data_IF_108681970367
#
_entry.id   IF_108681970367
#
_cell.length_a   1.000
_cell.length_b   1.000
_cell.length_c   1.000
_cell.angle_alpha   90.00
_cell.angle_beta   90.00
_cell.angle_gamma   90.00
#
_symmetry.space_group_name_H-M   'P 1'
#
loop_
_entity.id
_entity.type
_entity.pdbx_description
1 polymer ?
#
# COMPACT_ATOMS: atom_id res chain seq x y z
N UNK A 1 6.71 13.33 -20.18
CA UNK A 1 5.66 13.43 -20.59
C UNK A 1 5.00 11.98 -20.03
N UNK A 2 4.34 12.14 -18.52
CA UNK A 2 4.48 11.05 -17.67
C UNK A 2 2.83 10.11 -18.26
N UNK A 3 2.72 8.91 -18.71
CA UNK A 3 1.82 7.98 -18.84
C UNK A 3 0.67 8.13 -17.55
N UNK A 4 -0.25 8.66 -17.66
CA UNK A 4 -1.75 8.43 -16.58
C UNK A 4 -1.82 7.42 -16.90
N UNK A 5 -1.99 6.51 -15.48
CA UNK A 5 -3.24 5.36 -15.86
C UNK A 5 -4.53 5.28 -15.83
N UNK A 6 -4.93 4.52 -16.51
CA UNK A 6 -6.17 4.67 -17.17
C UNK A 6 -6.46 2.99 -16.33
N UNK A 7 -6.73 2.89 -14.95
CA UNK A 7 -7.55 1.69 -14.37
C UNK A 7 -9.42 1.91 -15.07
N UNK A 8 -9.63 1.69 -16.43
CA UNK A 8 -11.15 1.49 -16.54
C UNK A 8 -11.59 0.30 -16.59
N UNK A 9 -12.24 -0.69 -15.19
CA UNK A 9 -11.96 -1.94 -15.49
C UNK A 9 -11.36 -2.71 -14.64
N UNK A 10 -11.51 -3.76 -13.92
CA UNK A 10 -11.01 -4.34 -13.37
C UNK A 10 -11.09 -6.02 -13.81
N UNK A 11 -11.95 -5.69 -14.88
CA UNK A 11 -12.34 -7.34 -15.32
C UNK A 11 -12.01 -7.31 -16.68
N UNK A 12 -10.82 -6.52 -17.01
CA UNK A 12 -10.14 -6.63 -18.26
C UNK A 12 -8.75 -6.85 -18.02
N UNK A 13 -8.35 -7.74 -18.57
CA UNK A 13 -6.45 -7.88 -18.62
C UNK A 13 -6.59 -7.00 -19.88
N UNK A 14 -4.76 -6.79 -19.95
CA UNK A 14 -3.92 -6.92 -19.25
C UNK A 14 -3.24 -5.72 -18.19
N UNK A 15 -3.31 -6.05 -16.92
CA UNK A 15 -2.54 -5.44 -16.12
C UNK A 15 -1.32 -4.95 -16.02
N UNK A 16 -1.11 -3.25 -16.40
CA UNK A 16 0.64 -3.10 -16.58
C UNK A 16 1.06 -2.25 -15.01
N UNK A 17 2.43 -2.71 -14.64
CA UNK A 17 2.93 -1.37 -13.47
C UNK A 17 3.60 -0.54 -14.10
N UNK A 18 3.32 0.93 -13.76
CA UNK A 18 4.41 2.15 -14.30
C UNK A 18 5.81 1.69 -14.51
N UNK A 19 5.88 1.97 -15.45
CA UNK A 19 7.60 1.78 -15.83
C UNK A 19 7.78 -0.06 -15.91
N UNK A 20 7.08 -0.69 -15.68
CA UNK A 20 7.79 -2.62 -15.33
C UNK A 20 6.88 -3.41 -16.24
N UNK A 21 6.58 -4.54 -15.85
CA UNK A 21 5.74 -5.73 -16.95
C UNK A 21 4.44 -5.30 -16.91
N UNK A 22 4.20 -6.26 -18.10
CA UNK A 22 2.57 -6.32 -18.11
C UNK A 22 1.97 -7.76 -17.63
N UNK A 23 0.89 -7.58 -17.12
CA UNK A 23 0.60 -9.06 -16.54
C UNK A 23 -0.85 -9.27 -16.96
N UNK A 24 -0.88 -10.59 -17.74
CA UNK A 24 -2.09 -11.27 -18.55
C UNK A 24 -3.43 -11.22 -17.66
N UNK A 25 -2.57 -11.89 -16.44
CA UNK A 25 -3.82 -12.15 -15.40
C UNK A 25 -3.73 -11.43 -14.08
N UNK A 26 -5.03 -11.09 -13.15
CA UNK A 26 -4.74 -10.76 -11.93
C UNK A 26 -4.23 -11.90 -10.86
N UNK A 27 -3.87 -13.04 -11.17
CA UNK A 27 -2.87 -14.33 -10.60
C UNK A 27 -1.77 -14.16 -11.22
N UNK A 28 -1.52 -14.01 -12.30
CA UNK A 28 0.00 -13.99 -12.56
C UNK A 28 0.27 -12.17 -12.15
N UNK A 29 -0.16 -11.81 -12.09
CA UNK A 29 0.10 -10.36 -11.12
C UNK A 29 0.39 -10.62 -9.27
N UNK A 30 -0.86 -10.98 -9.03
CA UNK A 30 -0.65 -11.24 -7.24
C UNK A 30 0.65 -11.89 -7.01
N UNK A 31 0.89 -12.90 -8.00
CA UNK A 31 2.44 -14.23 -7.84
C UNK A 31 3.41 -13.39 -7.95
N UNK A 32 3.36 -12.09 -8.71
CA UNK A 32 4.48 -11.44 -8.73
C UNK A 32 4.57 -10.85 -7.77
N UNK A 33 3.37 -9.94 -7.06
CA UNK A 33 3.81 -9.31 -5.60
C UNK A 33 3.91 -10.19 -4.56
N UNK A 34 3.22 -11.07 -4.58
CA UNK A 34 3.93 -12.15 -3.58
C UNK A 34 4.88 -12.63 -3.42
N UNK A 35 5.85 -12.80 -4.29
CA UNK A 35 7.01 -12.78 -3.96
C UNK A 35 7.84 -11.54 -3.55
N UNK A 36 7.54 -10.80 -4.33
CA UNK A 36 8.08 -8.92 -3.71
C UNK A 36 7.67 -8.50 -2.22
N UNK A 37 6.38 -9.29 -1.68
CA UNK A 37 6.21 -8.75 -0.28
C UNK A 37 7.26 -9.16 1.04
N UNK A 38 7.82 -10.11 0.32
CA UNK A 38 9.22 -10.77 1.45
C UNK A 38 9.87 -9.48 1.86
N UNK A 39 10.13 -8.34 0.90
CA UNK A 39 11.14 -7.44 1.52
C UNK A 39 10.17 -6.08 1.97
N UNK A 40 8.70 -6.21 1.97
CA UNK A 40 8.20 -5.19 2.65
C UNK A 40 7.47 -5.17 4.30
N UNK A 41 7.73 -6.22 4.59
CA UNK A 41 7.70 -6.97 6.30
C UNK A 41 8.34 -5.77 7.14
N UNK A 42 7.92 -5.04 8.04
CA UNK A 42 9.23 -4.02 8.89
C UNK A 42 9.59 -5.18 9.48
N UNK A 43 10.58 -4.60 10.00
CA UNK A 43 11.34 -4.99 11.06
C UNK A 43 10.68 -4.97 12.75
N UNK A 44 10.92 -5.43 13.61
CA UNK A 44 10.46 -5.09 14.86
C UNK A 44 10.41 -3.98 15.50
N UNK A 45 9.25 -3.29 15.60
CA UNK A 45 9.24 -1.80 16.26
C UNK A 45 9.40 -1.06 15.12
N UNK A 46 9.44 -1.12 13.98
CA UNK A 46 9.36 -0.14 12.69
C UNK A 46 8.41 -0.38 12.27
N UNK A 47 8.43 0.53 11.09
CA UNK A 47 7.44 0.82 9.83
C UNK A 47 7.71 0.78 8.54
N UNK A 48 6.95 0.15 7.50
CA UNK A 48 8.14 0.16 6.19
C UNK A 48 7.12 1.44 5.67
N UNK A 49 8.08 2.30 4.85
CA UNK A 49 7.22 2.97 3.85
C UNK A 49 7.15 2.39 2.89
N UNK A 50 6.11 2.49 2.00
CA UNK A 50 6.17 1.91 0.49
C UNK A 50 5.82 2.87 -0.20
N UNK A 51 6.86 2.99 -1.39
CA UNK A 51 6.86 4.28 -2.56
C UNK A 51 5.95 3.96 -3.46
N UNK A 52 5.60 5.03 -4.12
CA UNK A 52 4.68 4.62 -5.72
C UNK A 52 5.73 4.11 -6.31
N UNK A 53 7.20 3.83 -6.66
CA UNK A 53 7.92 3.02 -7.14
C UNK A 53 8.01 1.48 -6.73
N UNK A 54 7.48 1.70 -5.80
CA UNK A 54 7.74 0.27 -5.13
C UNK A 54 9.12 0.10 -4.28
N UNK A 55 9.94 1.04 -4.22
CA UNK A 55 10.97 1.18 -3.21
C UNK A 55 10.30 1.06 -1.75
N UNK A 56 10.80 0.70 -0.74
CA UNK A 56 10.47 0.60 0.46
C UNK A 56 11.67 0.85 1.32
N UNK A 57 11.47 1.80 2.51
CA UNK A 57 12.12 2.69 3.35
C UNK A 57 11.76 2.41 4.77
N UNK A 58 12.61 1.95 5.61
CA UNK A 58 12.39 1.82 7.27
C UNK A 58 12.09 3.38 7.67
N UNK A 59 10.83 3.38 8.39
CA UNK A 59 10.61 4.25 9.41
C UNK A 59 10.54 4.03 11.24
N UNK A 60 11.30 4.74 11.78
CA UNK A 60 11.24 4.29 12.98
C UNK A 60 10.37 5.41 13.90
N UNK A 61 9.87 5.38 15.21
CA UNK A 61 8.90 6.33 16.03
C UNK A 61 10.19 7.24 16.53
N UNK A 62 9.37 8.20 16.61
CA UNK A 62 10.38 9.55 17.17
C UNK A 62 11.25 8.63 18.48
N UNK A 63 11.88 9.56 18.22
CA UNK A 63 13.22 9.35 19.59
C UNK A 63 12.75 8.90 20.78
N UNK A 64 12.66 7.81 21.54
CA UNK A 64 12.40 7.93 22.84
C UNK A 64 11.33 7.32 23.01
N UNK A 65 9.99 7.50 21.48
CA UNK A 65 8.92 6.91 21.38
C UNK A 65 8.96 4.82 21.08
N UNK A 66 7.55 4.48 21.43
CA UNK A 66 7.83 2.94 21.41
C UNK A 66 6.88 2.87 20.35
N UNK A 67 6.08 3.81 19.70
CA UNK A 67 4.70 4.01 19.17
C UNK A 67 4.50 5.22 17.84
N UNK A 68 4.32 5.00 16.81
CA UNK A 68 4.09 6.43 16.29
C UNK A 68 2.75 7.20 16.92
N UNK A 69 3.11 8.62 16.44
CA UNK A 69 1.74 9.35 17.03
C UNK A 69 1.18 9.82 15.48
N UNK A 70 -0.23 10.12 15.15
CA UNK A 70 -0.88 10.76 14.07
C UNK A 70 0.02 11.45 13.47
N UNK A 71 0.98 13.07 13.84
CA UNK A 71 1.49 13.48 13.40
C UNK A 71 3.01 13.26 12.53
N UNK A 72 3.19 11.87 12.93
CA UNK A 72 4.56 11.66 12.42
C UNK A 72 4.09 10.39 11.08
N UNK A 73 2.94 10.00 11.27
CA UNK A 73 2.46 9.22 9.94
C UNK A 73 2.04 10.32 9.10
N UNK A 74 1.20 11.80 9.17
CA UNK A 74 1.39 12.54 8.20
C UNK A 74 2.28 12.93 7.66
N UNK A 75 3.32 13.07 8.13
CA UNK A 75 4.71 14.45 7.95
C UNK A 75 5.48 12.35 7.22
N UNK A 76 5.43 11.19 7.78
CA UNK A 76 6.30 10.25 6.62
C UNK A 76 5.55 10.05 5.45
N UNK A 77 3.69 9.98 4.70
CA UNK A 77 3.03 10.42 3.87
C UNK A 77 3.41 11.05 3.23
N UNK A 78 3.45 12.41 4.02
CA UNK A 78 3.76 13.52 3.40
C UNK A 78 1.61 14.02 2.88
N UNK A 79 0.66 13.60 3.53
CA UNK A 79 -0.04 13.89 3.49
C UNK A 79 -1.27 14.68 4.90
N UNK A 80 -2.57 15.11 3.92
CA UNK A 80 -3.06 15.90 5.40
C UNK A 80 -4.35 15.31 5.82
N UNK A 81 -4.63 14.10 5.14
CA UNK A 81 -5.53 12.85 5.34
C UNK A 81 -4.66 11.54 5.60
N UNK A 82 -5.56 10.59 6.51
CA UNK A 82 -5.00 9.52 6.61
C UNK A 82 -5.75 8.53 6.39
N UNK A 83 -6.04 7.60 6.12
CA UNK A 83 -7.21 5.90 6.13
C UNK A 83 -5.66 5.54 7.01
N UNK A 84 -6.61 4.74 8.20
CA UNK A 84 -5.73 3.21 8.62
C UNK A 84 -7.06 2.50 9.11
N UNK A 85 -6.54 1.09 8.39
CA UNK A 85 -6.80 -0.41 8.04
C UNK A 85 -6.11 -0.99 9.12
N UNK A 86 -6.83 -2.40 9.54
CA UNK A 86 -6.31 -3.33 10.32
C UNK A 86 -6.57 -4.36 10.04
N UNK A 87 -5.73 -5.17 8.96
CA UNK A 87 -6.11 -6.44 8.28
C UNK A 87 -6.02 -7.19 9.46
N UNK A 88 -7.46 -8.25 9.61
CA UNK A 88 -7.61 -9.26 10.71
C UNK A 88 -7.43 -10.83 9.87
N UNK A 89 -7.34 -11.12 8.84
CA UNK A 89 -7.06 -12.43 7.89
C UNK A 89 -6.00 -12.18 7.39
N UNK A 90 -5.73 -13.19 7.20
CA UNK A 90 -4.30 -13.39 5.41
C UNK A 90 -2.79 -13.16 6.21
N UNK A 91 -2.02 -13.02 5.33
CA UNK A 91 -0.09 -12.92 5.82
C UNK A 91 0.19 -12.11 6.56
N UNK A 92 -0.92 -10.37 6.43
CA UNK A 92 -0.35 -8.92 7.11
C UNK A 92 -1.47 -9.11 8.66
N UNK A 93 -2.08 -10.47 9.26
CA UNK A 93 -3.05 -10.49 10.11
C UNK A 93 -1.96 -9.67 11.67
N UNK A 94 -2.38 -8.89 12.04
CA UNK A 94 -2.21 -7.94 13.18
C UNK A 94 -1.45 -6.99 12.73
N UNK A 95 -1.34 -6.70 11.94
CA UNK A 95 -0.55 -5.33 10.91
C UNK A 95 -1.76 -4.41 10.69
N UNK A 96 -1.32 -3.14 10.43
CA UNK A 96 -1.80 -2.01 9.89
C UNK A 96 -1.10 -1.29 8.83
N UNK A 97 -2.20 -0.73 7.79
CA UNK A 97 -1.73 -0.31 6.61
C UNK A 97 -2.22 0.94 6.98
N UNK A 98 -1.52 2.06 6.88
CA UNK A 98 -1.82 3.86 6.47
C UNK A 98 -1.45 4.13 5.53
N UNK A 99 -2.72 4.68 5.21
CA UNK A 99 -2.30 6.12 3.69
C UNK A 99 -3.46 6.84 2.98
N UNK A 100 -2.54 7.31 2.46
CA UNK A 100 -3.57 8.97 2.38
C UNK A 100 -4.83 8.24 1.61
N UNK A 101 -5.79 9.07 1.41
CA UNK A 101 -7.03 9.03 1.37
C UNK A 101 -7.71 10.09 0.56
N UNK A 102 -6.83 11.08 0.34
CA UNK A 102 -7.19 11.85 -0.79
C UNK A 102 -7.47 11.74 -1.95
N UNK A 103 -9.25 11.30 -1.99
CA UNK A 103 -9.70 10.65 -2.88
C UNK A 103 -9.58 11.34 -4.43
N UNK A 104 -8.63 10.44 -5.34
CA UNK A 104 -8.73 10.45 -6.57
C UNK A 104 -8.29 11.98 -7.19
N UNK A 105 -6.99 12.22 -6.88
CA UNK A 105 -6.30 13.19 -7.90
C UNK A 105 -5.56 12.06 -8.64
N UNK A 106 -6.53 11.47 -9.74
CA UNK A 106 -6.11 10.18 -11.16
C UNK A 106 -4.39 10.65 -11.62
N UNK A 107 -3.72 11.78 -11.28
CA UNK A 107 -2.68 12.23 -11.62
C UNK A 107 -1.46 11.65 -10.73
N UNK A 108 -2.27 11.28 -9.44
CA UNK A 108 -1.02 10.19 -8.70
C UNK A 108 -0.64 9.04 -9.06
N UNK A 109 0.43 8.17 -9.21
CA UNK A 109 0.81 7.04 -9.50
C UNK A 109 0.17 5.81 -8.78
N UNK A 110 -0.27 5.04 -8.64
CA UNK A 110 -1.19 3.81 -8.07
C UNK A 110 0.26 2.86 -6.91
N UNK A 111 0.64 2.78 -6.29
CA UNK A 111 1.55 1.93 -5.37
C UNK A 111 0.79 0.75 -5.76
N UNK A 112 1.54 -0.01 -6.52
CA UNK A 112 1.03 -1.61 -6.89
C UNK A 112 1.56 -2.36 -5.86
N UNK A 113 2.62 -2.58 -5.01
CA UNK A 113 3.11 -3.48 -3.72
C UNK A 113 1.79 -3.29 -2.98
N UNK A 114 1.20 -1.83 -2.33
CA UNK A 114 -0.12 -1.72 -1.39
C UNK A 114 -1.28 -1.95 -1.96
N UNK A 115 -1.21 -2.02 -3.21
CA UNK A 115 -2.66 -2.21 -3.93
C UNK A 115 -2.98 -3.83 -3.56
N UNK A 116 -1.96 -4.47 -3.75
CA UNK A 116 -1.71 -5.95 -3.92
C UNK A 116 -1.81 -6.41 -2.33
N UNK A 117 -1.35 -6.10 -1.25
CA UNK A 117 -1.75 -6.25 0.14
C UNK A 117 -2.91 -5.56 0.65
N UNK A 118 -3.31 -5.36 -0.04
CA UNK A 118 -4.72 -4.36 0.40
C UNK A 118 -5.96 -5.44 -0.33
N UNK A 119 -5.64 -5.68 -1.46
CA UNK A 119 -6.50 -7.28 -1.77
C UNK A 119 -6.06 -8.15 -1.29
N UNK A 120 -5.54 -8.77 -0.78
CA UNK A 120 -4.94 -10.30 -0.27
C UNK A 120 -5.56 -9.87 0.81
N UNK A 121 -5.41 -8.73 1.48
CA UNK A 121 -6.59 -8.54 3.10
C UNK A 121 -7.99 -8.55 2.49
N UNK A 122 -8.25 -7.87 1.42
CA UNK A 122 -9.79 -8.17 1.07
C UNK A 122 -9.73 -8.06 -0.58
N UNK A 123 -10.12 -8.90 -0.75
CA UNK A 123 -10.13 -9.94 -2.21
C UNK A 123 -11.51 -9.25 -3.06
N UNK A 124 -11.16 -8.29 -4.20
CA UNK A 124 -11.85 -7.77 -4.98
C UNK A 124 -13.27 -7.60 -5.03
N UNK A 125 -13.67 -9.27 -4.99
CA UNK A 125 -15.43 -9.21 -5.42
C UNK A 125 -16.44 -8.84 -3.97
N UNK A 126 -15.31 -8.19 -3.12
CA UNK A 126 -15.80 -7.42 -1.77
C UNK A 126 -15.48 -5.68 -1.77
N UNK A 127 -15.23 -4.91 -2.91
CA UNK A 127 -14.50 -3.78 -3.01
C UNK A 127 -15.36 -2.99 -4.30
N UNK A 128 -15.18 -2.39 -3.97
CA UNK A 128 -15.75 -0.98 -5.05
C UNK A 128 -14.67 -0.49 -6.03
N UNK A 129 -14.50 -0.62 -7.36
CA UNK A 129 -13.78 -0.07 -8.22
C UNK A 129 -13.09 1.24 -7.86
N UNK A 130 -13.23 1.82 -6.77
CA UNK A 130 -13.02 3.12 -6.19
C UNK A 130 -11.85 2.83 -4.71
N UNK A 131 -11.50 1.76 -4.65
CA UNK A 131 -10.69 1.16 -3.17
C UNK A 131 -9.51 0.49 -3.67
N UNK A 132 -8.39 1.61 -4.17
CA UNK A 132 -7.25 1.65 -4.76
C UNK A 132 -6.27 2.46 -3.83
N UNK A 133 -5.36 1.87 -3.41
CA UNK A 133 -4.44 2.72 -2.72
C UNK A 133 -3.52 3.67 -3.98
N UNK A 134 -4.03 5.34 -4.18
CA UNK A 134 -3.01 6.13 -4.81
C UNK A 134 -1.83 6.49 -3.54
N UNK A 135 -0.58 6.70 -4.14
CA UNK A 135 0.45 7.13 -3.36
C UNK A 135 1.55 5.94 -1.97
N UNK A 136 2.15 6.78 -1.53
CA UNK A 136 3.10 5.86 -0.73
C UNK A 136 1.79 5.42 0.45
N UNK A 137 2.34 4.43 0.93
CA UNK A 137 2.04 3.52 2.24
C UNK A 137 2.94 3.33 3.06
N UNK A 138 1.95 3.32 4.87
CA UNK A 138 2.59 2.86 5.54
C UNK A 138 2.83 1.53 6.42
N UNK A 139 3.28 0.96 6.51
CA UNK A 139 3.08 -1.01 6.83
C UNK A 139 3.55 -0.80 8.34
N UNK A 140 2.83 -1.47 9.31
CA UNK A 140 3.40 -1.75 10.55
C UNK A 140 2.64 -2.41 11.66
N UNK A 141 2.96 -2.97 12.74
CA UNK A 141 2.68 -3.98 13.28
C UNK A 141 1.55 -2.78 14.10
N UNK A 142 0.08 -3.79 14.27
CA UNK A 142 -1.04 -2.68 15.16
C UNK A 142 -0.72 -2.34 16.60
N UNK A 143 0.23 -2.71 17.70
CA UNK A 143 0.58 -2.51 18.40
C UNK A 143 1.75 -0.93 18.77
N UNK A 144 2.17 -0.99 17.07
CA UNK A 144 3.06 0.13 17.51
C UNK A 144 1.77 1.05 17.17
N UNK A 145 0.63 1.70 16.81
CA UNK A 145 -0.42 2.45 16.87
C UNK A 145 -0.53 3.33 17.87
N UNK A 146 -0.82 4.26 18.07
CA UNK A 146 -1.41 4.49 19.33
C UNK A 146 -2.34 6.03 19.24
#
# INVERSE_FOLDING_TARGET
>A
MGNLFSTTSYDGGPFQIVGGETYATRQALGAFFQHQHAGMLPAEGAATLLGVDGSTREVLPEKGRKSFGLAQLYAALEANYIDVHCPQHGPYEGYILVFDDEGKDRRRPINPLATAAWYETYPLEYYAPVDVVAGPVLLMKSALLR
#
